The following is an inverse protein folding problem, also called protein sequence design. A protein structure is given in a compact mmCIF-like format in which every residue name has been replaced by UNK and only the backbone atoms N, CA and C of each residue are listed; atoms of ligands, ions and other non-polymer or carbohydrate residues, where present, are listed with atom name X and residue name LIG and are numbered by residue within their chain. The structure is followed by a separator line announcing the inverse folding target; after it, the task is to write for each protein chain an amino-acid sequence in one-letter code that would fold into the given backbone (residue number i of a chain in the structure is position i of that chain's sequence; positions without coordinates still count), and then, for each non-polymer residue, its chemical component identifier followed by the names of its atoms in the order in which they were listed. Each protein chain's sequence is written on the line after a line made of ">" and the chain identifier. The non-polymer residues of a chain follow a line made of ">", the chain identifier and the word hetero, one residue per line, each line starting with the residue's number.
data_IF_497437909222
#
_entry.id   IF_497437909222
#
_cell.length_a   1.000
_cell.length_b   1.000
_cell.length_c   1.000
_cell.angle_alpha   90.00
_cell.angle_beta   90.00
_cell.angle_gamma   90.00
#
_symmetry.space_group_name_H-M   'P 1'
#
loop_
_entity.id
_entity.type
_entity.pdbx_description
1 polymer ?
#
# COMPACT_ATOMS: atom_id res chain seq x y z
N UNK A 1 -20.53 -6.38 -12.16
CA UNK A 1 -21.57 -5.65 -11.76
C UNK A 1 -22.36 -6.73 -10.36
N UNK A 2 -22.58 -6.46 -9.80
CA UNK A 2 -23.24 -7.45 -8.55
C UNK A 2 -24.74 -6.86 -8.55
N UNK A 3 -25.81 -7.28 -9.01
CA UNK A 3 -27.00 -6.91 -8.80
C UNK A 3 -27.42 -8.17 -8.09
N UNK A 4 -28.18 -7.58 -6.77
CA UNK A 4 -29.56 -8.78 -6.16
C UNK A 4 -30.25 -7.74 -6.95
N UNK A 5 -31.67 -8.89 -6.95
CA UNK A 5 -33.08 -8.26 -7.39
C UNK A 5 -33.75 -6.74 -7.03
N UNK A 6 -33.52 -5.54 -8.20
CA UNK A 6 -34.37 -4.59 -7.89
C UNK A 6 -33.84 -3.63 -6.24
N UNK A 7 -32.99 -3.69 -5.90
CA UNK A 7 -32.61 -2.98 -4.86
C UNK A 7 -30.81 -2.50 -4.89
N UNK A 8 -30.60 -1.25 -5.19
CA UNK A 8 -29.41 -0.27 -5.47
C UNK A 8 -28.33 -0.81 -3.81
N UNK A 9 -27.20 -2.07 -4.15
CA UNK A 9 -26.84 -2.23 -2.63
C UNK A 9 -26.14 -0.36 -2.06
N UNK A 10 -26.11 -0.38 -1.22
CA UNK A 10 -25.87 0.94 -0.73
C UNK A 10 -24.29 1.37 -1.37
N UNK A 11 -23.97 2.19 -1.41
CA UNK A 11 -22.17 2.08 -1.83
C UNK A 11 -21.86 1.84 -0.88
N UNK A 12 -21.65 2.60 0.58
CA UNK A 12 -21.05 2.11 1.68
C UNK A 12 -21.24 1.00 2.10
N UNK A 13 -21.98 -0.04 1.54
CA UNK A 13 -21.83 -1.57 2.25
C UNK A 13 -20.61 -2.14 1.49
N UNK A 14 -20.25 -1.39 -0.02
CA UNK A 14 -19.48 -2.16 -0.90
C UNK A 14 -18.24 -1.68 -0.35
N UNK A 15 -18.24 -0.60 -0.08
CA UNK A 15 -16.73 0.24 0.17
C UNK A 15 -16.11 -0.83 1.66
N UNK A 16 -17.45 -0.90 2.38
CA UNK A 16 -16.70 -1.96 3.62
C UNK A 16 -16.34 -3.16 3.53
N UNK A 17 -17.13 -3.74 2.33
CA UNK A 17 -16.46 -4.94 1.95
C UNK A 17 -15.20 -4.84 1.51
N UNK A 18 -15.05 -3.78 0.59
CA UNK A 18 -13.81 -3.58 0.01
C UNK A 18 -12.71 -3.64 0.98
N UNK A 19 -13.08 -2.31 1.93
CA UNK A 19 -12.04 -1.81 3.09
C UNK A 19 -11.43 -3.25 4.31
N UNK A 20 -12.83 -4.21 4.02
CA UNK A 20 -12.24 -5.56 4.77
C UNK A 20 -11.72 -6.86 4.26
N UNK A 21 -11.97 -6.60 2.64
CA UNK A 21 -11.27 -7.42 2.16
C UNK A 21 -9.87 -7.12 1.40
N UNK A 22 -9.30 -6.54 1.59
CA UNK A 22 -8.08 -5.91 1.06
C UNK A 22 -6.94 -5.44 2.43
N UNK A 23 -6.09 -6.40 2.59
CA UNK A 23 -5.61 -5.22 3.35
C UNK A 23 -4.14 -4.70 3.30
N UNK A 24 -3.35 -5.32 2.04
CA UNK A 24 -2.73 -4.26 1.14
C UNK A 24 -2.52 -4.18 -0.25
N UNK A 25 -1.91 -2.81 -0.42
CA UNK A 25 -1.50 -2.37 -1.94
C UNK A 25 -0.03 -2.29 -2.57
N UNK A 26 0.21 -3.44 -3.12
CA UNK A 26 1.61 -2.76 -3.68
C UNK A 26 1.37 -2.37 -5.20
N UNK A 27 1.53 -0.88 -5.54
CA UNK A 27 1.79 0.00 -6.36
C UNK A 27 3.20 -0.02 -7.18
N UNK A 28 2.70 -0.58 -8.38
CA UNK A 28 4.24 -0.76 -9.23
C UNK A 28 4.13 0.74 -10.26
N UNK A 29 5.22 1.62 -10.69
CA UNK A 29 5.44 2.65 -11.77
C UNK A 29 6.30 2.24 -12.65
N UNK A 30 5.66 2.35 -13.66
CA UNK A 30 7.17 2.54 -14.65
C UNK A 30 7.50 3.68 -14.96
N UNK A 31 8.98 3.63 -14.83
CA UNK A 31 10.07 4.51 -15.15
C UNK A 31 10.19 5.29 -16.71
N UNK A 32 10.82 6.70 -16.52
CA UNK A 32 11.11 6.83 -18.00
C UNK A 32 12.43 6.21 -18.28
N UNK A 33 13.07 5.51 -17.55
CA UNK A 33 14.23 4.74 -17.83
C UNK A 33 13.74 3.10 -18.43
N UNK A 34 12.03 2.89 -18.17
CA UNK A 34 11.70 2.22 -18.67
C UNK A 34 11.71 0.72 -17.72
N UNK A 35 12.51 0.88 -16.69
CA UNK A 35 12.23 -0.08 -15.57
C UNK A 35 11.27 0.26 -14.60
N UNK A 36 10.28 -0.96 -14.34
CA UNK A 36 9.50 -1.33 -12.94
C UNK A 36 10.06 -1.57 -11.69
N UNK A 37 9.50 -0.04 -10.71
CA UNK A 37 9.80 -0.16 -9.18
C UNK A 37 8.28 -0.32 -8.89
N UNK A 38 8.71 -1.11 -7.73
CA UNK A 38 7.87 -0.58 -6.42
C UNK A 38 8.01 0.96 -5.91
N UNK A 39 6.67 1.83 -5.88
CA UNK A 39 6.72 3.47 -5.81
C UNK A 39 5.70 3.28 -4.67
N UNK A 40 5.01 2.46 -4.08
CA UNK A 40 4.21 2.50 -3.20
C UNK A 40 3.89 1.06 -2.31
N UNK A 41 3.89 0.88 -1.31
CA UNK A 41 3.38 -0.29 -0.45
C UNK A 41 2.38 0.22 0.72
N UNK A 42 1.17 0.18 0.31
CA UNK A 42 0.06 1.20 1.14
C UNK A 42 -0.93 -0.05 2.24
N UNK A 43 -1.12 0.09 3.01
CA UNK A 43 -1.93 -0.70 4.19
C UNK A 43 -3.19 0.30 3.71
N UNK A 44 -4.33 -0.88 3.30
CA UNK A 44 -5.50 -0.64 3.77
C UNK A 44 -6.31 -0.75 4.82
N UNK A 45 -6.18 0.28 5.81
CA UNK A 45 -7.14 0.75 7.13
C UNK A 45 -8.30 -0.05 7.38
N UNK A 46 -9.29 1.05 7.78
CA UNK A 46 -11.08 0.55 7.56
C UNK A 46 -11.10 1.93 7.29
N UNK A 47 -12.41 2.28 7.07
CA UNK A 47 -13.77 3.33 6.75
C UNK A 47 -13.58 4.13 8.24
N UNK A 48 -13.55 5.30 7.96
CA UNK A 48 -13.80 6.64 8.76
C UNK A 48 -15.02 7.49 8.07
N UNK A 49 -16.59 6.96 8.45
CA UNK A 49 -17.37 7.55 7.53
C UNK A 49 -17.61 6.95 6.71
N UNK A 50 -17.72 7.39 5.03
CA UNK A 50 -17.93 6.94 3.90
C UNK A 50 -16.02 6.12 2.95
N UNK A 51 -15.29 6.83 3.84
CA UNK A 51 -13.64 7.40 3.08
C UNK A 51 -13.37 6.03 3.78
N UNK A 52 -12.40 5.16 2.56
CA UNK A 52 -11.69 4.45 3.28
C UNK A 52 -10.16 5.14 3.38
N UNK A 53 -9.62 4.66 4.45
CA UNK A 53 -8.35 5.35 4.83
C UNK A 53 -6.95 4.31 4.33
N UNK A 54 -6.29 4.73 3.93
CA UNK A 54 -5.10 4.26 3.55
C UNK A 54 -4.05 4.96 4.24
N UNK A 55 -2.74 4.37 4.19
CA UNK A 55 -1.32 4.38 5.08
C UNK A 55 -0.41 3.87 4.12
N UNK A 56 0.51 4.79 3.57
CA UNK A 56 1.62 4.33 2.98
C UNK A 56 2.42 3.64 3.89
N UNK A 57 3.43 2.34 4.05
CA UNK A 57 4.03 1.91 4.73
C UNK A 57 5.62 1.96 4.18
N UNK A 58 5.53 2.34 3.03
CA UNK A 58 6.76 2.44 2.08
C UNK A 58 6.22 3.29 1.12
N UNK A 59 6.91 4.12 0.82
CA UNK A 59 7.41 5.41 -0.53
C UNK A 59 8.64 5.12 -1.01
N UNK A 60 8.43 5.92 -2.27
CA UNK A 60 9.62 5.60 -3.38
C UNK A 60 10.09 7.24 -3.18
N UNK A 61 11.15 6.94 -2.49
CA UNK A 61 12.66 8.05 -2.69
C UNK A 61 13.12 8.45 -3.90
N UNK A 62 12.76 9.64 -4.15
CA UNK A 62 13.38 10.17 -5.37
C UNK A 62 14.62 11.13 -4.89
N UNK A 63 15.08 11.36 -3.87
CA UNK A 63 16.27 12.06 -3.12
C UNK A 63 17.23 11.97 -4.30
N UNK A 64 17.24 10.71 -4.78
CA UNK A 64 18.93 10.70 -4.71
C UNK A 64 18.83 11.02 -6.39
N UNK A 65 17.90 11.09 -7.16
CA UNK A 65 17.92 12.06 -8.73
C UNK A 65 17.79 10.67 -9.46
N UNK A 66 18.64 11.25 -10.89
CA UNK A 66 18.99 10.30 -11.82
C UNK A 66 20.30 10.20 -12.21
N UNK A 67 20.96 9.13 -13.08
CA UNK A 67 22.14 9.10 -13.43
C UNK A 67 22.52 9.80 -14.59
N UNK A 68 23.40 9.61 -14.77
CA UNK A 68 24.26 10.22 -16.20
C UNK A 68 23.30 9.74 -17.73
N UNK A 69 22.97 8.78 -17.49
CA UNK A 69 22.08 7.90 -18.61
C UNK A 69 20.33 7.93 -18.25
N UNK A 70 19.90 9.04 -17.61
CA UNK A 70 18.91 9.18 -16.77
C UNK A 70 18.04 7.90 -16.98
N UNK A 71 18.89 7.15 -15.59
CA UNK A 71 18.20 5.60 -14.70
C UNK A 71 17.75 6.68 -13.54
N UNK A 72 16.77 6.15 -12.93
CA UNK A 72 16.41 6.39 -11.57
C UNK A 72 17.05 5.44 -10.24
N UNK A 73 17.41 6.68 -9.56
CA UNK A 73 18.57 6.48 -8.59
C UNK A 73 17.62 6.17 -7.15
N UNK A 74 16.61 6.33 -7.05
CA UNK A 74 15.56 6.24 -5.56
C UNK A 74 16.13 4.86 -5.33
N UNK A 75 15.48 4.86 -4.13
CA UNK A 75 14.87 3.76 -3.62
C UNK A 75 12.97 3.83 -3.14
N UNK A 76 13.10 2.35 -2.04
CA UNK A 76 11.56 1.91 -1.79
C UNK A 76 12.08 2.47 -0.31
N UNK A 77 11.64 3.48 0.63
CA UNK A 77 12.21 3.78 1.67
C UNK A 77 10.81 3.79 3.01
N UNK A 78 10.90 3.14 4.09
CA UNK A 78 10.09 3.27 5.26
C UNK A 78 9.19 4.78 5.37
N UNK A 79 8.34 4.46 5.72
CA UNK A 79 7.67 5.95 5.96
C UNK A 79 7.72 5.78 8.31
N UNK A 80 7.87 4.71 8.58
CA UNK A 80 8.58 4.04 9.93
C UNK A 80 6.70 4.01 10.10
N UNK A 81 6.09 3.83 9.84
CA UNK A 81 4.55 3.06 10.09
C UNK A 81 4.68 1.91 9.86
N UNK A 82 4.39 1.14 11.74
CA UNK A 82 4.36 -0.01 11.40
C UNK A 82 2.86 -0.63 11.12
N UNK A 83 2.78 -1.39 10.35
CA UNK A 83 1.32 -1.54 9.57
C UNK A 83 0.62 -2.96 10.99
N UNK A 84 -0.77 -2.72 10.58
CA UNK A 84 -1.55 -3.51 11.27
C UNK A 84 -1.76 -4.72 10.98
N UNK A 85 -1.43 -5.09 9.54
CA UNK A 85 -1.60 -6.32 9.33
C UNK A 85 -0.80 -7.19 9.30
N UNK A 86 1.02 -7.17 9.77
CA UNK A 86 1.63 -7.80 10.91
C UNK A 86 1.33 -9.01 11.69
N UNK A 87 0.01 -8.51 12.29
CA UNK A 87 -0.60 -9.16 13.53
C UNK A 87 -1.17 -10.84 12.70
N UNK A 88 -1.92 -10.60 10.89
CA UNK A 88 -2.54 -11.46 10.62
C UNK A 88 -1.42 -12.25 9.82
N UNK A 89 0.40 -11.36 9.51
CA UNK A 89 1.05 -12.03 8.73
C UNK A 89 1.15 -13.14 10.18
N UNK A 90 1.65 -12.36 11.11
CA UNK A 90 2.05 -13.81 12.85
C UNK A 90 1.20 -14.83 12.49
N UNK A 91 -0.22 -14.56 12.34
CA UNK A 91 -1.50 -15.81 12.51
C UNK A 91 -1.10 -16.70 11.55
N UNK A 92 -0.48 -16.21 10.49
CA UNK A 92 -0.14 -17.32 9.32
C UNK A 92 0.95 -17.91 9.41
N UNK A 93 1.77 -17.61 10.44
CA UNK A 93 2.79 -18.38 10.63
C UNK A 93 4.11 -17.43 9.41
N UNK A 94 3.94 -16.31 9.34
CA UNK A 94 4.73 -15.32 8.40
C UNK A 94 5.41 -14.26 9.60
N UNK A 95 6.48 -14.90 9.60
CA UNK A 95 7.49 -13.73 10.70
C UNK A 95 8.09 -12.55 9.84
N UNK A 96 7.96 -11.24 10.25
CA UNK A 96 9.17 -10.45 9.47
C UNK A 96 9.40 -9.96 10.65
N UNK A 97 10.84 -9.19 10.44
CA UNK A 97 11.32 -8.50 11.28
C UNK A 97 10.67 -6.88 11.34
N UNK A 98 10.60 -6.52 12.46
CA UNK A 98 10.12 -5.16 12.59
C UNK A 98 10.85 -4.04 12.33
N UNK A 99 12.33 -3.83 12.54
CA UNK A 99 13.36 -3.38 11.85
C UNK A 99 12.96 -2.69 10.42
N UNK A 100 12.24 -3.27 9.46
CA UNK A 100 12.53 -3.17 8.12
C UNK A 100 11.53 -2.04 7.89
N UNK A 101 10.39 -1.51 8.83
CA UNK A 101 9.48 -0.54 9.44
C UNK A 101 10.04 0.69 10.28
N UNK A 102 11.07 0.35 10.08
CA UNK A 102 11.96 1.93 10.87
C UNK A 102 12.25 2.81 10.22
N UNK A 103 12.14 4.35 10.31
CA UNK A 103 12.32 5.55 9.29
C UNK A 103 14.12 5.40 8.99
N UNK A 104 14.60 5.37 7.65
CA UNK A 104 15.91 5.25 7.18
C UNK A 104 16.56 6.62 7.51
N UNK A 105 17.17 7.09 9.10
CA UNK A 105 17.85 7.86 9.39
C UNK A 105 18.77 8.31 8.10
#
# INVERSE_FOLDING_TARGET
>A
LVLMAGMELPVRAIREQVASAVDLIVHQTRFKDGSRRITHVTEVEKMEGDIITLQDVFLWDNSRGFDSEGRTLGRLASTGLRPKFLEKMSYNNVTVDPLIFAPER
#
